data_IF_503398746678
#
_entry.id   IF_503398746678
#
_cell.length_a   1.000
_cell.length_b   1.000
_cell.length_c   1.000
_cell.angle_alpha   90.00
_cell.angle_beta   90.00
_cell.angle_gamma   90.00
#
_symmetry.space_group_name_H-M   'P 1'
#
loop_
_entity.id
_entity.type
_entity.pdbx_description
1 polymer ?
#
# COMPACT_ATOMS: atom_id res chain seq x y z
N UNK A 1 18.89 27.71 -32.00
CA UNK A 1 18.97 26.52 -30.73
C UNK A 1 17.94 27.28 -29.83
N UNK A 2 16.58 27.29 -29.72
CA UNK A 2 16.36 27.08 -28.65
C UNK A 2 16.22 25.67 -27.57
N UNK A 3 16.90 26.02 -26.34
CA UNK A 3 17.14 25.36 -25.15
C UNK A 3 15.93 24.83 -25.03
N UNK A 4 15.55 23.36 -24.36
CA UNK A 4 14.17 22.85 -24.10
C UNK A 4 14.46 22.93 -22.83
N UNK A 5 12.92 23.65 -22.09
CA UNK A 5 13.17 24.15 -20.61
C UNK A 5 13.43 22.72 -19.93
N UNK A 6 14.28 22.63 -19.53
CA UNK A 6 14.80 20.96 -18.69
C UNK A 6 13.84 21.19 -17.19
N UNK A 7 12.70 20.47 -17.45
CA UNK A 7 11.98 20.40 -17.00
C UNK A 7 12.63 19.14 -15.79
N UNK A 8 13.00 19.98 -14.97
CA UNK A 8 13.13 18.91 -13.01
C UNK A 8 12.35 18.08 -13.32
N UNK A 9 12.11 16.86 -13.32
CA UNK A 9 11.52 15.60 -12.57
C UNK A 9 10.91 16.22 -10.97
N UNK A 10 9.53 15.68 -11.05
CA UNK A 10 8.68 15.99 -9.94
C UNK A 10 9.39 15.30 -8.74
N UNK A 11 9.37 15.52 -7.73
CA UNK A 11 9.86 14.79 -6.39
C UNK A 11 8.74 14.00 -6.12
N UNK A 12 9.34 12.54 -6.32
CA UNK A 12 8.36 11.43 -5.61
C UNK A 12 8.02 11.93 -3.60
N UNK A 13 7.52 11.93 -3.56
CA UNK A 13 7.18 11.39 -1.84
C UNK A 13 8.06 10.54 -1.63
N UNK A 14 8.28 10.46 -0.07
CA UNK A 14 9.00 8.88 0.47
C UNK A 14 7.75 7.66 0.78
N UNK A 15 8.28 6.78 0.28
CA UNK A 15 7.62 5.64 0.36
C UNK A 15 7.41 4.85 1.64
N UNK A 16 6.70 4.36 1.62
CA UNK A 16 6.47 3.16 3.20
C UNK A 16 7.77 2.33 2.91
N UNK A 17 8.27 2.15 3.93
CA UNK A 17 9.77 1.10 4.33
C UNK A 17 9.20 0.19 3.92
N UNK A 18 10.19 -1.21 3.00
CA UNK A 18 9.19 -2.05 2.59
C UNK A 18 11.10 -2.83 2.02
N UNK A 19 11.56 -3.58 3.61
CA UNK A 19 13.20 -4.22 3.18
C UNK A 19 12.94 -5.72 2.52
N UNK A 20 11.77 -5.86 2.87
CA UNK A 20 11.36 -7.74 3.10
C UNK A 20 11.13 -8.09 1.15
N UNK A 21 11.73 -9.07 1.06
CA UNK A 21 11.57 -9.36 -0.70
C UNK A 21 9.82 -9.58 -0.27
N UNK A 22 9.60 -9.39 -1.70
CA UNK A 22 8.15 -9.13 -2.10
C UNK A 22 8.19 -10.62 -2.91
N UNK A 23 7.43 -11.57 -2.75
CA UNK A 23 6.74 -12.84 -2.78
C UNK A 23 5.37 -12.85 -3.42
N UNK A 24 5.46 -13.18 -5.04
CA UNK A 24 4.07 -13.78 -5.51
C UNK A 24 3.40 -12.59 -6.09
N UNK A 25 2.47 -12.66 -6.45
CA UNK A 25 1.63 -11.20 -7.16
C UNK A 25 2.00 -11.36 -8.17
N UNK A 26 3.18 -11.74 -9.21
CA UNK A 26 3.35 -11.46 -10.44
C UNK A 26 2.40 -10.95 -11.68
N UNK A 27 1.08 -11.87 -11.19
CA UNK A 27 0.14 -11.51 -12.23
C UNK A 27 -0.91 -10.57 -12.13
N UNK A 28 -0.66 -10.08 -10.85
CA UNK A 28 -1.05 -8.79 -9.64
C UNK A 28 -0.89 -7.21 -10.42
N UNK A 29 0.68 -7.93 -10.40
CA UNK A 29 1.57 -6.80 -10.89
C UNK A 29 1.54 -6.47 -12.40
N UNK A 30 1.56 -7.70 -13.12
CA UNK A 30 1.30 -7.34 -14.50
C UNK A 30 0.09 -6.78 -14.97
N UNK A 31 -0.68 -7.52 -14.45
CA UNK A 31 -2.05 -6.66 -14.75
C UNK A 31 -2.24 -4.64 -14.14
N UNK A 32 -1.35 -4.62 -13.01
CA UNK A 32 -1.66 -3.41 -12.67
C UNK A 32 -0.41 -2.41 -13.59
N UNK A 33 0.54 -3.19 -14.66
CA UNK A 33 1.27 -2.75 -14.86
C UNK A 33 0.80 -2.06 -16.42
N UNK A 34 -0.18 -3.51 -16.87
CA UNK A 34 -0.57 -2.88 -17.89
C UNK A 34 -2.04 -2.05 -18.06
N UNK A 35 -2.48 -1.67 -16.96
CA UNK A 35 -3.57 -0.77 -16.53
C UNK A 35 -3.52 0.59 -16.36
N UNK A 36 -1.86 0.67 -15.60
CA UNK A 36 -1.60 2.29 -15.49
C UNK A 36 -1.01 2.58 -16.24
N UNK A 37 -0.10 1.93 -16.97
CA UNK A 37 0.88 2.31 -18.25
C UNK A 37 0.07 2.82 -19.52
N UNK A 38 -1.15 2.85 -19.41
CA UNK A 38 -1.84 3.57 -20.86
C UNK A 38 -1.34 4.64 -21.38
N UNK A 39 -1.34 4.80 -22.75
CA UNK A 39 -0.54 6.24 -23.26
C UNK A 39 -1.91 7.09 -22.84
N UNK A 40 -2.17 8.13 -22.58
CA UNK A 40 -2.81 9.31 -23.50
C UNK A 40 -4.41 9.01 -22.49
N UNK A 41 -4.53 8.36 -21.54
CA UNK A 41 -5.57 8.26 -20.59
C UNK A 41 -5.54 8.51 -19.08
N UNK A 42 -6.18 9.11 -18.38
CA UNK A 42 -6.43 8.85 -16.79
C UNK A 42 -6.93 7.31 -16.53
N UNK A 43 -5.85 6.99 -15.81
CA UNK A 43 -6.32 5.41 -15.39
C UNK A 43 -6.54 5.19 -13.68
N UNK A 44 -7.87 4.63 -13.54
CA UNK A 44 -8.46 4.29 -12.36
C UNK A 44 -8.19 2.85 -12.23
N UNK A 45 -7.18 2.58 -10.78
CA UNK A 45 -6.64 0.99 -10.65
C UNK A 45 -7.36 0.98 -8.86
N UNK A 46 -7.83 -0.15 -8.64
CA UNK A 46 -8.07 -0.41 -6.99
C UNK A 46 -7.82 -2.09 -6.55
N UNK A 47 -7.06 -2.02 -5.42
CA UNK A 47 -6.31 -3.51 -4.99
C UNK A 47 -7.12 -3.25 -3.93
N UNK A 48 -8.45 -4.27 -4.02
CA UNK A 48 -9.28 -4.64 -3.17
C UNK A 48 -8.96 -6.22 -2.45
N UNK A 49 -9.82 -5.95 -0.98
CA UNK A 49 -9.40 -7.02 -0.29
C UNK A 49 -9.64 -7.03 1.03
N UNK A 50 -9.21 -8.28 1.68
CA UNK A 50 -9.38 -7.82 3.28
C UNK A 50 -8.28 -7.36 3.93
N UNK A 51 -8.13 -7.13 5.05
CA UNK A 51 -7.17 -6.45 6.16
C UNK A 51 -6.16 -7.73 6.17
N UNK A 52 -4.75 -7.34 5.79
CA UNK A 52 -3.43 -8.27 6.17
C UNK A 52 -3.38 -9.00 5.12
N UNK A 53 -4.07 -8.94 3.92
CA UNK A 53 -3.70 -9.87 2.71
C UNK A 53 -2.47 -9.22 1.67
N UNK A 54 -2.16 -8.01 2.07
CA UNK A 54 -0.94 -7.65 1.57
C UNK A 54 -1.30 -6.36 0.28
N UNK A 55 -2.37 -5.94 0.03
CA UNK A 55 -2.44 -4.54 -0.65
C UNK A 55 -1.38 -3.62 -1.15
N UNK A 56 -1.21 -3.29 0.69
CA UNK A 56 -0.18 -1.78 0.83
C UNK A 56 1.10 -2.33 0.07
N UNK A 57 1.44 -3.29 0.27
CA UNK A 57 2.76 -4.27 -0.40
C UNK A 57 2.54 -4.09 -1.48
N UNK A 58 1.53 -4.86 -2.04
CA UNK A 58 1.93 -4.91 -3.81
C UNK A 58 1.44 -3.39 -4.10
N UNK A 59 0.92 -2.36 -3.61
CA UNK A 59 1.06 -1.14 -4.12
C UNK A 59 2.22 -0.32 -3.95
N UNK A 60 2.98 -1.00 -3.19
CA UNK A 60 4.32 -0.60 -2.57
C UNK A 60 5.29 -1.01 -3.91
N UNK A 61 5.12 -2.26 -4.07
CA UNK A 61 5.79 -3.25 -5.22
C UNK A 61 5.71 -2.46 -6.56
N UNK A 62 4.82 -2.17 -7.19
CA UNK A 62 3.88 -1.04 -8.13
C UNK A 62 4.49 0.06 -8.32
N UNK A 63 5.01 1.13 -6.84
CA UNK A 63 5.28 2.07 -6.90
C UNK A 63 6.72 1.69 -7.49
N UNK A 64 7.86 0.68 -6.58
CA UNK A 64 9.06 0.47 -7.07
C UNK A 64 9.58 0.86 -8.78
N UNK A 65 8.52 -0.42 -9.09
CA UNK A 65 8.29 -0.64 -10.87
C UNK A 65 8.33 0.42 -11.45
N UNK A 66 7.17 1.16 -11.29
CA UNK A 66 7.28 2.68 -12.09
C UNK A 66 8.14 3.68 -11.85
N UNK A 67 8.42 3.96 -10.33
CA UNK A 67 10.13 4.83 -10.18
C UNK A 67 11.18 4.46 -11.17
N UNK A 68 11.21 3.42 -11.58
CA UNK A 68 12.37 2.81 -12.40
C UNK A 68 12.36 3.45 -13.97
N UNK A 69 11.31 3.77 -14.40
CA UNK A 69 10.28 4.26 -15.40
C UNK A 69 10.23 5.85 -15.62
N UNK A 70 11.64 6.85 -14.73
CA UNK A 70 11.07 7.61 -14.65
C UNK A 70 9.72 8.76 -13.93
N UNK A 71 8.72 8.16 -13.82
CA UNK A 71 7.27 8.48 -13.35
C UNK A 71 7.44 8.60 -11.93
N UNK A 72 6.94 9.67 -11.49
CA UNK A 72 6.99 9.95 -10.15
C UNK A 72 5.73 9.44 -9.64
N UNK A 73 6.21 9.40 -8.17
CA UNK A 73 5.41 8.68 -7.08
C UNK A 73 4.79 9.16 -6.05
N UNK A 74 3.70 9.21 -6.07
CA UNK A 74 3.13 10.30 -4.78
C UNK A 74 2.59 9.45 -3.97
N UNK A 75 2.73 9.19 -2.54
CA UNK A 75 2.16 8.17 -1.47
C UNK A 75 1.24 8.95 -0.65
N UNK A 76 0.10 8.65 -0.34
CA UNK A 76 -1.35 9.41 0.36
C UNK A 76 -1.67 8.35 1.00
N UNK A 77 -2.15 8.55 2.29
CA UNK A 77 -2.72 7.97 3.41
C UNK A 77 -3.68 8.24 3.36
N UNK A 78 -4.98 7.82 2.73
CA UNK A 78 -6.55 7.97 2.81
C UNK A 78 -7.29 7.29 3.94
N UNK A 79 -6.59 7.09 5.13
CA UNK A 79 -7.46 6.69 6.76
C UNK A 79 -7.98 7.12 7.25
N UNK A 80 -8.17 8.88 7.29
CA UNK A 80 -8.45 10.29 7.74
C UNK A 80 -8.49 11.40 6.90
N UNK A 81 -8.59 12.75 7.11
CA UNK A 81 -8.68 13.49 6.52
C UNK A 81 -7.53 14.28 6.63
N UNK A 82 -6.92 14.08 7.83
CA UNK A 82 -5.60 14.35 8.31
C UNK A 82 -4.90 14.15 7.78
N UNK A 83 -4.66 12.94 7.66
CA UNK A 83 -3.29 12.07 7.01
C UNK A 83 -3.89 11.94 5.53
N UNK A 84 -5.03 12.72 4.52
CA UNK A 84 -4.93 12.81 3.63
C UNK A 84 -4.55 14.22 3.20
N UNK A 85 -4.84 14.95 4.00
CA UNK A 85 -3.72 16.30 3.77
C UNK A 85 -2.68 16.46 3.81
N UNK A 86 -2.11 15.59 4.58
CA UNK A 86 -1.01 15.87 5.39
C UNK A 86 -0.28 15.37 3.94
N UNK A 87 -0.40 14.42 3.48
CA UNK A 87 -0.20 13.87 1.83
C UNK A 87 0.37 14.74 0.80
N UNK A 88 -0.84 15.47 0.95
CA UNK A 88 -0.68 16.28 -0.48
C UNK A 88 -0.09 17.54 0.19
N UNK A 89 0.69 18.05 1.25
CA UNK A 89 1.19 19.20 2.16
C UNK A 89 2.66 18.47 1.66
N UNK A 90 2.87 17.35 1.76
CA UNK A 90 4.32 16.58 1.15
C UNK A 90 4.36 17.11 -0.23
N UNK A 91 3.35 16.49 -0.74
CA UNK A 91 3.90 17.26 -2.24
C UNK A 91 3.64 18.18 -2.51
N UNK A 92 3.55 18.96 -2.20
CA UNK A 92 3.18 20.79 -2.09
C UNK A 92 4.78 21.25 -2.01
N UNK A 93 5.28 20.58 -0.88
CA UNK A 93 6.21 21.06 -0.12
C UNK A 93 7.66 20.34 -0.78
N UNK A 94 7.19 19.40 -1.72
CA UNK A 94 8.45 18.71 -2.36
C UNK A 94 8.81 19.18 -3.36
N UNK A 95 7.59 19.89 -4.27
CA UNK A 95 7.92 20.31 -5.16
C UNK A 95 7.63 21.83 -5.78
N UNK A 96 8.25 22.31 -6.81
CA UNK A 96 8.22 24.09 -7.04
C UNK A 96 6.14 24.29 -7.67
N UNK A 97 5.44 24.17 -6.88
CA UNK A 97 4.20 24.45 -7.00
C UNK A 97 3.77 26.36 -6.90
N UNK A 98 3.60 26.40 -8.55
CA UNK A 98 3.47 27.97 -8.20
C UNK A 98 2.27 28.42 -7.63
N UNK A 99 2.55 29.54 -7.12
CA UNK A 99 1.55 29.75 -5.87
C UNK A 99 1.92 29.56 -4.49
N UNK A 100 2.78 28.70 -4.44
CA UNK A 100 3.08 28.53 -2.52
C UNK A 100 4.73 28.98 -2.66
N UNK A 101 3.89 30.18 -1.33
CA UNK A 101 5.32 30.36 -0.74
C UNK A 101 5.31 29.59 1.09
N UNK A 102 5.97 29.52 1.13
CA UNK A 102 6.50 28.28 2.77
C UNK A 102 6.20 29.17 3.83
N UNK A 103 6.32 30.97 3.96
CA UNK A 103 5.71 32.28 4.97
C UNK A 103 4.38 32.02 5.05
N UNK A 104 3.39 31.09 4.03
CA UNK A 104 2.27 31.09 3.82
C UNK A 104 1.62 30.36 4.43
N UNK A 105 2.51 28.70 4.72
CA UNK A 105 2.64 27.66 4.76
C UNK A 105 1.69 27.26 7.10
N UNK A 106 2.42 28.33 7.36
CA UNK A 106 2.25 28.46 8.77
C UNK A 106 -0.04 29.11 9.06
N UNK A 107 0.30 29.98 8.57
CA UNK A 107 -1.04 30.47 8.70
C UNK A 107 -2.59 29.61 7.94
N UNK A 108 -1.70 29.17 6.88
CA UNK A 108 -2.98 28.31 5.83
C UNK A 108 -2.75 27.27 6.93
N UNK A 109 -2.24 26.29 7.62
CA UNK A 109 -2.18 25.10 8.73
C UNK A 109 -3.18 25.35 10.20
N UNK A 110 -3.32 27.28 10.50
CA UNK A 110 -3.98 27.27 11.38
C UNK A 110 -5.55 27.91 10.97
N UNK A 111 -5.74 28.06 9.88
CA UNK A 111 -6.85 28.14 9.50
C UNK A 111 -7.93 27.29 8.41
N UNK A 112 -7.38 26.06 8.49
CA UNK A 112 -7.88 25.13 7.76
C UNK A 112 -7.54 25.20 5.94
N UNK A 113 -6.24 23.75 6.33
CA UNK A 113 -5.72 23.41 5.31
C UNK A 113 -6.41 22.95 4.00
N UNK A 114 -7.67 22.58 4.02
CA UNK A 114 -8.00 21.70 2.70
C UNK A 114 -8.18 22.48 1.82
N UNK A 115 -8.86 23.54 1.70
CA UNK A 115 -9.90 24.46 1.11
C UNK A 115 -8.68 25.00 0.15
N UNK A 116 -7.31 25.11 0.47
CA UNK A 116 -6.37 26.02 -0.46
C UNK A 116 -5.28 24.96 -0.93
N UNK A 117 -5.13 23.89 -0.28
CA UNK A 117 -3.98 23.41 -0.62
C UNK A 117 -4.47 21.54 -1.48
N UNK A 118 -5.71 21.51 -1.41
CA UNK A 118 -6.03 20.13 -1.68
C UNK A 118 -6.38 21.18 -3.37
N UNK A 119 -7.22 21.83 -3.70
CA UNK A 119 -7.12 22.06 -5.03
C UNK A 119 -6.14 22.64 -5.81
N UNK A 120 -5.39 23.54 -5.48
CA UNK A 120 -3.36 23.82 -5.61
C UNK A 120 -3.02 22.49 -6.20
N UNK A 121 -2.51 21.62 -4.90
CA UNK A 121 -1.76 20.39 -5.97
C UNK A 121 -2.73 19.35 -6.55
N UNK A 122 -4.08 19.23 -6.79
CA UNK A 122 -4.77 18.57 -8.04
C UNK A 122 -4.39 19.37 -9.37
N UNK A 123 -4.55 20.93 -8.95
CA UNK A 123 -4.52 21.70 -10.78
C UNK A 123 -2.93 21.68 -10.91
N UNK A 124 -1.65 21.43 -9.86
CA UNK A 124 -0.92 21.22 -10.69
C UNK A 124 -0.22 19.86 -11.16
N UNK A 125 -0.96 18.15 -10.55
CA UNK A 125 -0.91 17.54 -11.07
C UNK A 125 -1.26 17.07 -12.03
N UNK A 126 -2.88 18.17 -12.59
CA UNK A 126 -3.19 17.90 -14.16
C UNK A 126 -2.66 18.61 -15.10
N UNK A 127 -1.32 19.98 -14.37
CA UNK A 127 -0.78 20.62 -15.29
C UNK A 127 0.48 19.58 -15.83
N UNK A 128 1.13 20.75 -16.95
CA UNK A 128 2.76 20.25 -17.17
C UNK A 128 3.84 19.86 -16.76
N UNK A 129 3.44 20.98 -15.69
CA UNK A 129 5.18 20.33 -15.09
C UNK A 129 5.21 19.23 -13.65
N UNK A 130 4.11 19.01 -13.57
CA UNK A 130 4.20 17.60 -12.71
C UNK A 130 4.80 16.23 -13.73
N UNK A 131 4.88 16.46 -14.85
CA UNK A 131 5.41 15.41 -15.52
C UNK A 131 3.88 14.11 -15.24
N UNK A 132 4.68 12.70 -16.12
CA UNK A 132 4.07 11.71 -15.19
C UNK A 132 4.49 11.23 -13.95
N UNK A 133 3.04 11.04 -13.47
CA UNK A 133 3.06 10.56 -12.21
C UNK A 133 1.95 9.16 -11.81
N UNK A 134 2.50 8.89 -10.71
CA UNK A 134 1.63 7.40 -10.14
C UNK A 134 1.20 8.14 -8.86
N UNK A 135 -0.27 8.31 -8.56
CA UNK A 135 -0.60 8.92 -7.12
C UNK A 135 -1.17 7.49 -6.73
N UNK A 136 -0.94 7.23 -5.48
CA UNK A 136 -1.19 6.06 -4.86
C UNK A 136 -2.23 6.25 -3.56
N UNK A 137 -3.40 6.14 -3.46
CA UNK A 137 -4.44 6.02 -2.04
C UNK A 137 -4.00 4.78 -1.11
N UNK A 138 -3.80 4.89 -0.23
CA UNK A 138 -3.48 3.36 0.94
C UNK A 138 -4.44 3.81 2.08
N UNK A 139 -4.65 2.74 1.99
CA UNK A 139 -5.99 2.73 3.25
C UNK A 139 -7.37 3.51 2.61
N UNK A 140 -7.97 3.58 1.83
CA UNK A 140 -8.89 4.76 1.96
C UNK A 140 -10.37 3.25 2.24
N UNK A 141 -10.32 3.35 3.20
CA UNK A 141 -11.84 2.39 3.78
C UNK A 141 -12.63 3.17 4.05
N UNK A 142 -12.95 4.83 4.44
CA UNK A 142 -13.47 5.10 5.17
C UNK A 142 -14.40 5.68 3.40
N UNK A 143 -15.62 5.86 3.44
CA UNK A 143 -16.28 6.19 1.96
C UNK A 143 -16.54 7.46 2.62
N UNK A 144 -17.28 7.83 3.56
CA UNK A 144 -17.22 9.25 4.16
C UNK A 144 -16.69 10.23 3.80
N UNK A 145 -15.20 9.50 4.18
CA UNK A 145 -13.85 10.71 3.83
C UNK A 145 -13.77 10.63 2.63
N UNK A 146 -14.03 9.95 1.64
CA UNK A 146 -14.22 9.84 -0.13
C UNK A 146 -15.59 10.52 -0.67
N UNK A 147 -16.49 10.13 -0.38
CA UNK A 147 -17.84 10.70 -0.97
C UNK A 147 -19.02 11.67 0.00
N UNK A 148 -18.40 11.74 1.39
CA UNK A 148 -19.34 12.17 2.11
C UNK A 148 -19.49 13.74 2.06
N UNK A 149 -19.60 14.55 2.78
CA UNK A 149 -19.52 15.88 3.22
C UNK A 149 -18.51 16.96 2.42
N UNK A 150 -17.62 16.15 2.87
CA UNK A 150 -15.89 16.85 2.53
C UNK A 150 -15.69 16.29 1.41
N UNK A 151 -16.05 15.38 0.91
CA UNK A 151 -15.62 15.14 -0.64
C UNK A 151 -14.45 15.04 -1.39
N UNK A 152 -13.51 14.42 -0.52
CA UNK A 152 -12.34 13.89 -0.98
C UNK A 152 -11.65 13.87 -2.37
N UNK A 153 -12.80 12.95 -2.90
CA UNK A 153 -12.59 12.12 -3.77
C UNK A 153 -12.58 13.85 -4.89
N UNK A 154 -12.85 14.84 -5.15
CA UNK A 154 -13.42 15.78 -5.69
C UNK A 154 -11.74 16.30 -5.78
N UNK A 155 -11.01 15.93 -5.06
CA UNK A 155 -9.48 17.12 -5.05
C UNK A 155 -8.61 15.63 -5.95
N UNK A 156 -8.97 14.40 -6.37
CA UNK A 156 -8.03 13.58 -6.89
C UNK A 156 -7.83 14.23 -8.32
N UNK A 157 -6.90 14.10 -8.64
CA UNK A 157 -6.63 14.31 -10.31
C UNK A 157 -7.24 13.71 -10.94
N UNK A 158 -7.30 14.29 -12.57
CA UNK A 158 -8.20 13.18 -13.55
C UNK A 158 -7.58 14.05 -15.11
N UNK A 159 -6.20 13.58 -14.94
CA UNK A 159 -5.17 14.02 -16.66
C UNK A 159 -4.69 12.55 -17.03
N UNK A 160 -3.97 13.04 -18.02
CA UNK A 160 -3.41 11.65 -19.33
C UNK A 160 -2.35 11.46 -19.25
N UNK A 161 -1.45 12.58 -18.10
CA UNK A 161 -0.28 12.31 -17.77
C UNK A 161 -0.02 11.47 -15.83
N UNK A 162 -0.91 11.25 -15.51
CA UNK A 162 -1.11 10.50 -14.49
C UNK A 162 -1.99 9.46 -14.63
N UNK A 163 -1.83 8.54 -13.26
CA UNK A 163 -2.76 7.48 -12.94
C UNK A 163 -2.65 7.23 -10.91
N UNK A 164 -3.96 6.98 -10.87
CA UNK A 164 -4.45 6.74 -9.36
C UNK A 164 -4.68 5.13 -9.28
N UNK A 165 -3.99 5.03 -8.39
CA UNK A 165 -3.75 3.32 -7.05
C UNK A 165 -4.42 4.26 -5.82
N UNK A 166 -5.25 2.96 -5.85
CA UNK A 166 -5.90 2.64 -4.17
C UNK A 166 -6.29 1.67 -3.66
N UNK A 167 -6.21 1.73 -2.41
CA UNK A 167 -5.74 0.23 -1.14
C UNK A 167 -7.17 0.37 -0.64
N UNK A 168 -8.31 -0.68 -0.34
CA UNK A 168 -9.32 -0.56 -0.05
C UNK A 168 -9.87 -1.89 0.64
N UNK A 169 -10.67 -1.89 1.55
CA UNK A 169 -11.13 -3.35 2.19
C UNK A 169 -12.45 -2.51 1.73
N UNK A 170 -13.12 -2.00 1.21
CA UNK A 170 -14.43 -1.17 1.24
C UNK A 170 -15.04 -1.60 -0.20
N UNK A 171 -15.64 -2.68 -0.12
CA UNK A 171 -16.13 -2.81 -1.69
C UNK A 171 -16.99 -1.66 -2.45
N UNK A 172 -17.84 -1.02 -1.35
CA UNK A 172 -18.52 0.37 -2.11
C UNK A 172 -17.72 1.40 -2.90
N UNK A 173 -16.46 1.56 -2.10
CA UNK A 173 -15.42 2.68 -2.49
C UNK A 173 -14.85 2.01 -3.71
N UNK A 174 -14.41 0.41 -3.66
CA UNK A 174 -13.67 0.50 -4.91
C UNK A 174 -14.72 0.18 -6.37
N UNK A 175 -16.30 0.13 -5.97
CA UNK A 175 -16.69 0.25 -7.09
C UNK A 175 -17.12 1.34 -7.87
N UNK A 176 -17.46 2.31 -6.69
CA UNK A 176 -17.67 3.83 -6.95
C UNK A 176 -16.07 4.57 -7.54
N UNK A 177 -15.14 3.95 -7.57
CA UNK A 177 -13.68 4.67 -8.24
C UNK A 177 -13.78 4.23 -9.23
N UNK A 178 -13.37 2.95 -9.57
CA UNK A 178 -12.79 2.79 -10.33
C UNK A 178 -13.73 1.68 -11.37
N UNK A 179 -13.75 1.92 -12.53
CA UNK A 179 -14.56 0.85 -13.80
C UNK A 179 -14.46 -0.65 -13.49
N UNK A 180 -14.93 -1.58 -13.79
CA UNK A 180 -14.91 -3.09 -13.39
C UNK A 180 -13.87 -3.80 -13.34
N UNK A 181 -13.22 -3.47 -14.86
CA UNK A 181 -11.76 -3.77 -15.00
C UNK A 181 -10.43 -2.89 -14.23
N UNK A 182 -10.60 -1.86 -13.62
CA UNK A 182 -9.64 -1.39 -12.89
C UNK A 182 -9.62 -1.70 -11.59
N UNK A 183 -10.80 -2.62 -11.43
CA UNK A 183 -10.57 -3.20 -9.65
C UNK A 183 -9.94 -5.33 -9.62
N UNK A 184 -9.29 -4.89 -8.74
CA UNK A 184 -8.21 -6.45 -8.52
C UNK A 184 -8.56 -6.53 -7.56
N UNK A 185 -9.21 -7.49 -6.90
CA UNK A 185 -9.07 -8.45 -5.78
C UNK A 185 -7.77 -9.12 -5.78
N UNK A 186 -7.35 -9.16 -4.21
CA UNK A 186 -6.16 -9.41 -3.92
C UNK A 186 -6.79 -10.82 -2.86
N UNK A 187 -6.25 -11.83 -3.07
CA UNK A 187 -6.94 -12.91 -2.41
C UNK A 187 -5.65 -13.27 -1.52
N UNK A 188 -5.94 -14.63 -0.68
CA UNK A 188 -5.14 -15.19 0.08
C UNK A 188 -4.17 -15.78 -0.43
N UNK A 189 -2.55 -15.51 0.14
CA UNK A 189 -2.17 -17.00 -0.63
C UNK A 189 -2.36 -18.26 -1.33
N UNK A 190 -1.72 -18.67 -2.38
CA UNK A 190 -2.07 -19.60 -3.05
C UNK A 190 -0.99 -20.67 -2.76
N UNK A 191 -0.98 -22.11 -3.13
CA UNK A 191 -0.05 -22.60 -2.47
C UNK A 191 1.40 -22.66 -2.50
N UNK A 192 1.51 -22.10 -3.82
CA UNK A 192 2.66 -21.95 -4.89
C UNK A 192 3.46 -20.69 -4.03
N UNK A 193 2.63 -19.45 -3.72
CA UNK A 193 2.93 -18.07 -2.97
C UNK A 193 3.45 -18.71 -1.14
N UNK A 194 2.58 -19.31 -0.28
CA UNK A 194 2.39 -20.14 0.56
C UNK A 194 4.26 -20.74 0.79
N UNK A 195 4.30 -21.85 -0.32
CA UNK A 195 5.74 -22.25 -0.28
C UNK A 195 6.96 -21.22 -0.18
N UNK A 196 7.22 -20.51 -1.26
CA UNK A 196 8.03 -19.42 -1.37
C UNK A 196 8.24 -18.74 -0.21
N UNK A 197 7.22 -18.51 0.55
CA UNK A 197 6.59 -17.32 1.42
C UNK A 197 7.07 -18.27 2.91
N UNK A 198 7.13 -19.34 2.85
CA UNK A 198 7.87 -20.09 4.42
C UNK A 198 8.92 -20.63 3.98
N UNK A 199 9.26 -21.14 2.67
CA UNK A 199 11.11 -21.57 2.27
C UNK A 199 11.75 -20.24 2.42
N UNK A 200 11.47 -18.85 2.11
CA UNK A 200 12.40 -18.04 2.20
C UNK A 200 12.88 -17.67 3.90
N UNK A 201 11.66 -18.02 5.06
CA UNK A 201 12.26 -17.73 5.97
C UNK A 201 12.66 -18.53 7.08
N UNK A 202 12.04 -19.94 6.54
CA UNK A 202 12.49 -21.28 7.58
C UNK A 202 13.97 -21.78 6.56
N UNK A 203 14.31 -21.00 5.21
CA UNK A 203 15.32 -22.35 4.50
C UNK A 203 14.42 -23.46 3.77
N UNK A 204 15.36 -23.42 2.56
CA UNK A 204 14.51 -25.16 2.08
C UNK A 204 15.27 -25.89 2.13
N UNK A 205 14.95 -27.04 2.51
CA UNK A 205 15.23 -28.42 2.82
C UNK A 205 14.67 -29.08 1.33
N UNK A 206 13.71 -28.34 0.98
CA UNK A 206 13.15 -29.14 -0.35
C UNK A 206 12.21 -30.55 -0.06
N UNK A 207 11.93 -30.67 1.23
CA UNK A 207 11.55 -32.13 2.18
C UNK A 207 10.00 -32.00 1.46
N UNK A 208 9.30 -32.82 0.93
CA UNK A 208 7.94 -33.24 1.21
C UNK A 208 7.45 -32.87 2.66
N UNK A 209 7.90 -33.40 3.66
CA UNK A 209 7.15 -33.28 4.77
C UNK A 209 7.38 -32.15 5.08
N UNK A 210 8.45 -30.97 4.93
CA UNK A 210 7.89 -29.67 5.02
C UNK A 210 7.09 -28.91 4.73
N UNK A 211 6.50 -28.82 3.14
CA UNK A 211 5.59 -28.55 2.34
C UNK A 211 4.39 -28.66 3.04
N UNK A 212 3.75 -30.31 3.41
CA UNK A 212 2.87 -30.75 3.88
C UNK A 212 2.57 -29.50 5.33
N UNK A 213 3.82 -29.53 6.13
CA UNK A 213 3.52 -28.51 7.33
C UNK A 213 3.27 -27.20 6.80
N UNK A 214 4.07 -26.50 6.24
CA UNK A 214 3.19 -25.12 5.57
C UNK A 214 2.04 -24.90 5.40
N UNK A 215 1.41 -26.24 4.38
CA UNK A 215 0.29 -25.76 4.12
C UNK A 215 -0.35 -26.37 5.18
N UNK A 216 -0.39 -26.49 5.83
CA UNK A 216 -1.35 -26.98 6.86
C UNK A 216 -1.65 -26.21 8.02
N UNK A 217 -0.02 -25.27 7.96
CA UNK A 217 -0.09 -23.79 8.93
C UNK A 217 -0.57 -22.87 8.19
N UNK A 218 -0.70 -22.84 6.75
CA UNK A 218 -1.35 -22.01 6.50
C UNK A 218 -2.97 -22.21 6.07
N UNK A 219 -3.43 -23.29 6.01
CA UNK A 219 -4.70 -23.72 6.47
C UNK A 219 -5.53 -23.12 7.59
N UNK A 220 -4.67 -23.59 8.72
CA UNK A 220 -5.41 -23.18 9.89
C UNK A 220 -5.39 -21.07 10.06
N UNK A 221 -4.34 -20.47 8.87
CA UNK A 221 -3.59 -18.81 9.21
C UNK A 221 -4.66 -18.56 8.09
N UNK A 222 -5.82 -19.27 7.26
CA UNK A 222 -6.38 -18.86 5.94
C UNK A 222 -5.90 -18.49 4.68
N UNK A 223 -4.20 -18.71 5.14
CA UNK A 223 -3.31 -17.95 4.24
C UNK A 223 -2.95 -16.66 3.79
N UNK A 224 -3.19 -15.66 5.09
CA UNK A 224 -3.43 -14.45 4.62
C UNK A 224 -2.14 -14.35 5.23
N UNK A 225 -1.44 -13.90 4.52
CA UNK A 225 -0.23 -12.79 4.12
C UNK A 225 0.70 -12.04 5.63
N UNK A 226 -0.67 -11.58 6.15
CA UNK A 226 0.05 -10.93 8.00
C UNK A 226 -0.19 -11.95 8.71
N UNK A 227 -0.99 -13.08 9.04
CA UNK A 227 -1.10 -14.01 9.85
C UNK A 227 0.07 -14.76 9.43
N UNK A 228 -0.06 -15.49 8.95
CA UNK A 228 1.43 -16.39 8.04
C UNK A 228 2.62 -15.45 9.04
N UNK A 229 2.88 -14.43 8.52
CA UNK A 229 4.02 -13.36 8.89
C UNK A 229 4.43 -13.34 10.32
N UNK A 230 3.24 -13.41 11.19
CA UNK A 230 3.21 -13.67 12.70
C UNK A 230 3.45 -14.65 12.91
N UNK A 231 2.64 -15.95 12.65
CA UNK A 231 3.34 -17.31 12.91
C UNK A 231 4.75 -17.57 12.80
N UNK A 232 5.21 -16.86 11.22
CA UNK A 232 6.47 -17.45 11.36
C UNK A 232 7.49 -16.43 12.26
N UNK A 233 6.98 -15.52 12.46
CA UNK A 233 7.90 -14.80 13.10
C UNK A 233 7.78 -15.03 15.13
N UNK A 234 6.39 -15.95 15.36
CA UNK A 234 6.17 -16.40 16.72
C UNK A 234 7.50 -17.98 16.64
N UNK A 235 7.44 -18.74 15.64
CA UNK A 235 7.70 -19.73 15.60
C UNK A 235 9.39 -19.30 15.53
N UNK A 236 10.22 -18.62 14.64
CA UNK A 236 11.45 -18.55 14.93
C UNK A 236 12.23 -17.65 15.82
N UNK A 237 11.17 -16.46 16.43
CA UNK A 237 11.24 -16.69 18.07
C UNK A 237 11.94 -17.10 19.28
N UNK A 238 10.78 -18.16 18.52
CA UNK A 238 10.62 -19.14 20.06
C UNK A 238 11.40 -20.51 20.00
N UNK A 239 11.97 -20.64 18.48
CA UNK A 239 12.79 -21.57 18.26
C UNK A 239 11.97 -23.11 18.28
N UNK A 240 10.68 -22.78 17.74
CA UNK A 240 9.69 -24.13 18.28
C UNK A 240 9.57 -24.62 16.21
N UNK A 241 8.90 -25.98 16.45
CA UNK A 241 8.56 -26.52 15.03
C UNK A 241 7.08 -25.65 14.56
N UNK A 242 6.97 -25.65 13.67
CA UNK A 242 5.52 -25.59 12.84
C UNK A 242 4.31 -26.27 13.95
N UNK A 243 5.00 -27.60 14.01
CA UNK A 243 3.92 -28.62 14.79
C UNK A 243 3.47 -28.15 15.96
N UNK A 244 4.39 -27.72 16.52
CA UNK A 244 4.45 -27.48 18.28
C UNK A 244 4.03 -25.90 18.04
N UNK A 245 3.73 -25.17 17.11
CA UNK A 245 2.67 -23.96 16.48
C UNK A 245 1.68 -24.31 16.88
N UNK A 246 1.56 -25.10 16.03
CA UNK A 246 -0.21 -25.64 15.27
C UNK A 246 -1.03 -26.55 16.71
N UNK A 247 -0.15 -27.44 17.52
CA UNK A 247 -0.45 -27.40 18.84
C UNK A 247 -1.35 -26.62 19.71
N UNK A 248 -0.39 -25.45 20.18
CA UNK A 248 -0.41 -24.08 21.07
C UNK A 248 -1.94 -23.48 19.95
N UNK A 249 -1.73 -23.42 18.83
CA UNK A 249 -2.91 -22.05 18.02
C UNK A 249 -4.02 -23.11 18.25
N UNK A 250 -4.40 -24.48 18.00
CA UNK A 250 -5.17 -25.52 18.56
C UNK A 250 -5.84 -25.01 20.36
N UNK A 251 -5.02 -25.04 21.00
CA UNK A 251 -5.45 -25.59 22.37
C UNK A 251 -6.45 -24.71 23.20
N UNK A 252 -6.76 -23.23 22.06
CA UNK A 252 -8.04 -22.32 23.22
C UNK A 252 -7.93 -21.07 22.33
N UNK A 253 -8.57 -20.28 21.55
CA UNK A 253 -8.98 -19.18 21.34
C UNK A 253 -8.35 -18.13 22.00
N UNK A 254 -7.81 -17.74 23.49
CA UNK A 254 -7.00 -16.75 23.67
C UNK A 254 -5.87 -17.12 23.44
N UNK A 255 -5.21 -18.22 23.05
CA UNK A 255 -3.86 -18.41 22.43
C UNK A 255 -3.67 -18.02 21.41
N UNK A 256 -4.65 -18.10 20.26
CA UNK A 256 -5.22 -17.96 18.94
C UNK A 256 -4.61 -15.92 18.89
N UNK A 257 -5.38 -15.09 19.51
CA UNK A 257 -5.42 -14.19 20.15
C UNK A 257 -4.23 -13.05 20.39
N UNK A 258 -3.30 -14.00 21.41
CA UNK A 258 -2.02 -14.00 21.72
C UNK A 258 -0.89 -14.18 21.04
N UNK A 259 -0.60 -15.30 20.67
CA UNK A 259 0.04 -15.74 19.16
C UNK A 259 -0.42 -15.17 17.84
N UNK A 260 -1.25 -14.55 17.33
CA UNK A 260 -1.30 -13.31 16.43
C UNK A 260 -1.18 -11.73 16.91
N UNK A 261 -1.16 -11.46 17.96
CA UNK A 261 -1.14 -10.13 18.71
C UNK A 261 0.31 -10.15 19.46
N UNK A 262 1.29 -10.61 19.35
CA UNK A 262 2.52 -10.49 20.45
C UNK A 262 3.36 -10.04 19.20
N UNK A 263 4.05 -9.13 19.10
CA UNK A 263 4.67 -8.16 18.68
C UNK A 263 6.24 -8.87 18.56
N UNK A 264 6.30 -10.11 17.87
CA UNK A 264 7.90 -10.48 17.44
C UNK A 264 8.58 -9.54 16.90
N UNK A 265 9.57 -9.28 16.62
CA UNK A 265 10.80 -8.69 16.29
C UNK A 265 10.98 -10.24 15.22
N UNK A 266 10.67 -9.66 14.32
CA UNK A 266 10.78 -10.79 12.55
C UNK A 266 12.13 -10.22 12.69
N UNK A 267 12.95 -11.50 12.90
CA UNK A 267 14.48 -11.28 12.32
C UNK A 267 14.70 -11.20 10.88
N UNK A 268 14.12 -11.74 10.31
CA UNK A 268 13.86 -10.79 8.78
C UNK A 268 13.63 -9.42 8.82
N UNK A 269 12.73 -8.78 9.46
CA UNK A 269 12.29 -7.70 9.64
C UNK A 269 13.33 -6.27 11.00
N UNK A 270 13.95 -5.87 10.50
CA UNK A 270 14.28 -5.04 11.25
C UNK A 270 13.31 -4.07 11.52
N UNK A 271 12.36 -4.07 11.69
CA UNK A 271 10.81 -3.51 12.10
C UNK A 271 10.31 -3.92 13.64
N UNK A 272 10.61 -3.29 14.47
CA UNK A 272 9.33 -2.96 15.52
C UNK A 272 8.28 -2.70 15.44
N UNK A 273 7.46 -3.77 15.57
CA UNK A 273 6.11 -3.78 14.82
C UNK A 273 4.77 -2.47 16.28
N UNK A 274 5.87 -1.87 16.73
CA UNK A 274 5.83 -1.23 17.75
C UNK A 274 4.70 0.22 16.48
N UNK A 275 3.33 0.10 17.00
CA UNK A 275 2.29 0.86 16.64
C UNK A 275 1.13 0.06 15.74
N UNK A 276 0.48 -0.64 16.11
CA UNK A 276 -0.79 -1.21 16.01
C UNK A 276 -1.68 -1.71 16.74
N UNK A 277 -1.68 -0.91 17.95
CA UNK A 277 -1.82 -1.23 19.41
C UNK A 277 -3.01 -0.06 20.01
N UNK A 278 -3.14 0.54 19.19
CA UNK A 278 -4.24 1.52 19.55
C UNK A 278 -5.21 2.07 18.71
N UNK A 279 -6.04 1.11 18.30
CA UNK A 279 -7.41 2.24 17.37
C UNK A 279 -8.24 1.18 17.63
N UNK A 280 -8.92 0.64 18.81
CA UNK A 280 -10.06 0.07 18.99
C UNK A 280 -10.97 1.35 18.97
#
# INVERSE_FOLDING_TARGET
SASEPNHSRAQSTRLPYGKEAFIGREAILAKLAKLLCLPDQSCKAVLFGLGGIGKTRVALETAKLFSKEAISIFWVHASSSARFEKGYIEILKNNDISGWDESQTRPMLESGVSDSVLPLVKQWLEGPQSGKWLLILDNADDYDLLYGPTRHIDYLPSCKNGSVLMTTRNNKVAVDFAPSAGIIEVTPFDKHEVYLFFSNRFGSENSVDESVAYWKLAAELESVPLALTQAAAFILGNRISIQEYLVLYRENDRNKIRLLSENFEDPVRNWSLHRLGSAC
#
